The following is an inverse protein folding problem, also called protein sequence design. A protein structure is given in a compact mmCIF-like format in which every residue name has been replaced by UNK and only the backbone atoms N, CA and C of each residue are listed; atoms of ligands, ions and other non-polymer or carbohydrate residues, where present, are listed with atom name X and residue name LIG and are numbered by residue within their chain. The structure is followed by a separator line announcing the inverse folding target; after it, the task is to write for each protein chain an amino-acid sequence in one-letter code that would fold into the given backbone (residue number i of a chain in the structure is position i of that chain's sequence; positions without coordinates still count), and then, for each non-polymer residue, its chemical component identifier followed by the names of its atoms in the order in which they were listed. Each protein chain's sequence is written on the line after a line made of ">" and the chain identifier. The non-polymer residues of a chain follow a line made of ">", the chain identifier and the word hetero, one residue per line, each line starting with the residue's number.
data_IF_018786969155
#
_entry.id   IF_018786969155
#
_cell.length_a   1.000
_cell.length_b   1.000
_cell.length_c   1.000
_cell.angle_alpha   90.00
_cell.angle_beta   90.00
_cell.angle_gamma   90.00
#
_symmetry.space_group_name_H-M   'P 1'
#
loop_
_entity.id
_entity.type
_entity.pdbx_description
1 polymer ?
#
# COMPACT_ATOMS: atom_id res chain seq x y z
N UNK A 1 7.03 5.21 -13.26
CA UNK A 1 5.70 4.24 -12.77
C UNK A 1 4.95 5.44 -12.05
N UNK A 2 3.63 5.49 -11.78
CA UNK A 2 2.38 6.49 -11.10
C UNK A 2 2.88 6.56 -9.63
N UNK A 3 3.13 4.84 -9.07
CA UNK A 3 3.82 5.14 -7.40
C UNK A 3 5.14 5.99 -7.27
N UNK A 4 5.84 5.84 -8.29
CA UNK A 4 7.53 6.38 -7.71
C UNK A 4 7.27 8.08 -7.92
N UNK A 5 6.03 8.57 -8.35
CA UNK A 5 5.79 9.59 -8.75
C UNK A 5 4.78 10.12 -7.28
N UNK A 6 3.91 9.43 -7.12
CA UNK A 6 3.13 9.57 -5.84
C UNK A 6 3.96 9.79 -4.53
N UNK A 7 5.03 8.79 -3.69
CA UNK A 7 5.99 8.71 -2.92
C UNK A 7 6.96 9.88 -3.07
N UNK A 8 7.41 10.32 -4.35
CA UNK A 8 8.33 11.65 -4.33
C UNK A 8 7.41 12.94 -4.27
N UNK A 9 6.17 12.87 -4.58
CA UNK A 9 5.44 13.98 -4.12
C UNK A 9 5.30 14.14 -2.86
N UNK A 10 4.64 12.59 -2.04
CA UNK A 10 4.55 12.92 -0.60
C UNK A 10 6.17 13.49 0.10
N UNK A 11 6.74 12.57 -0.34
CA UNK A 11 7.85 13.16 0.27
C UNK A 11 8.42 14.69 0.66
N UNK A 12 8.59 15.05 -0.68
CA UNK A 12 8.90 16.91 -0.91
C UNK A 12 8.23 17.35 -0.30
N UNK A 13 6.68 17.23 -0.09
CA UNK A 13 5.22 17.64 0.80
C UNK A 13 5.47 17.72 2.19
N UNK A 14 6.19 16.63 2.59
CA UNK A 14 6.65 16.29 4.34
C UNK A 14 7.43 16.91 4.53
N UNK A 15 9.00 16.65 3.36
CA UNK A 15 10.09 17.49 3.79
C UNK A 15 9.81 19.24 3.86
N UNK A 16 8.92 19.61 2.98
CA UNK A 16 8.86 20.96 3.16
C UNK A 16 8.13 21.61 4.63
N UNK A 17 7.05 20.67 4.96
CA UNK A 17 6.36 20.71 5.68
C UNK A 17 6.80 21.09 7.37
N UNK A 18 7.55 19.76 7.59
CA UNK A 18 9.41 19.78 8.44
C UNK A 18 9.99 20.79 8.77
N UNK A 19 10.37 21.19 7.28
CA UNK A 19 11.21 22.59 7.47
C UNK A 19 10.85 23.62 7.68
N UNK A 20 9.85 23.75 7.70
CA UNK A 20 9.18 25.04 7.95
C UNK A 20 8.54 25.25 9.83
N UNK A 21 8.44 24.16 9.89
CA UNK A 21 8.18 24.13 11.42
C UNK A 21 9.52 23.80 11.86
N UNK A 22 10.48 23.18 12.01
CA UNK A 22 11.96 23.34 12.16
C UNK A 22 12.29 24.71 12.27
N UNK A 23 12.48 25.33 11.23
CA UNK A 23 13.22 26.35 10.69
C UNK A 23 12.27 27.63 12.27
N UNK A 24 11.43 27.28 12.49
CA UNK A 24 10.87 28.51 13.84
C UNK A 24 11.89 28.03 15.38
N UNK A 25 12.63 27.18 14.94
CA UNK A 25 13.36 26.42 16.49
C UNK A 25 14.81 26.03 16.21
N UNK A 26 15.34 26.56 14.53
CA UNK A 26 16.75 25.66 14.60
C UNK A 26 17.33 26.96 13.41
N UNK A 27 18.62 26.20 13.26
CA UNK A 27 19.49 27.24 11.96
C UNK A 27 18.38 26.90 10.77
N UNK A 28 18.61 27.43 9.69
CA UNK A 28 18.37 27.06 8.20
C UNK A 28 18.98 25.94 8.03
N UNK A 29 20.22 25.52 7.73
CA UNK A 29 20.99 24.30 7.26
C UNK A 29 20.71 22.98 8.44
N UNK A 30 20.49 23.35 9.72
CA UNK A 30 20.04 22.30 10.69
C UNK A 30 18.59 21.69 10.50
N UNK A 31 17.28 23.02 10.06
CA UNK A 31 16.07 22.44 9.64
C UNK A 31 15.86 21.43 8.56
N UNK A 32 16.96 21.93 7.51
CA UNK A 32 17.44 21.12 6.11
C UNK A 32 17.32 20.04 6.87
N UNK A 33 18.35 19.20 7.45
CA UNK A 33 19.09 18.24 7.62
C UNK A 33 17.85 17.30 8.25
N UNK A 34 17.32 17.90 9.73
CA UNK A 34 16.50 17.35 10.19
C UNK A 34 15.15 16.96 9.77
N UNK A 35 14.59 18.01 8.86
CA UNK A 35 13.17 17.95 7.77
C UNK A 35 13.21 16.74 7.04
N UNK A 36 14.41 16.60 6.27
CA UNK A 36 14.69 15.64 5.05
C UNK A 36 14.49 13.92 6.68
N UNK A 37 15.70 13.92 7.04
CA UNK A 37 15.64 13.08 7.83
C UNK A 37 14.34 12.80 8.11
N UNK A 38 13.26 13.53 8.78
CA UNK A 38 11.84 13.16 9.23
C UNK A 38 10.91 12.41 8.28
N UNK A 39 11.19 13.52 6.97
CA UNK A 39 10.61 12.99 5.60
C UNK A 39 10.71 11.02 5.53
N UNK A 40 12.22 10.91 5.37
CA UNK A 40 12.55 9.47 4.78
C UNK A 40 11.96 8.55 6.13
N UNK A 41 12.65 9.13 7.38
CA UNK A 41 11.83 8.12 8.40
C UNK A 41 9.82 8.23 8.48
N UNK A 42 9.39 9.21 8.27
CA UNK A 42 7.81 8.95 7.75
C UNK A 42 7.32 7.83 6.67
N UNK A 43 8.27 8.25 5.43
CA UNK A 43 7.89 7.86 4.69
C UNK A 43 7.99 6.41 4.63
N UNK A 44 9.14 5.62 5.23
CA UNK A 44 9.57 4.23 5.16
C UNK A 44 8.49 3.92 6.70
N UNK A 45 8.00 4.48 7.11
CA UNK A 45 6.31 3.99 8.07
C UNK A 45 4.73 3.73 7.05
N UNK A 46 5.20 4.17 5.47
CA UNK A 46 3.82 4.62 4.72
C UNK A 46 4.04 3.14 3.70
N UNK A 47 3.04 2.66 3.62
CA UNK A 47 2.45 1.82 2.23
C UNK A 47 1.32 2.16 1.25
N UNK A 48 1.79 2.05 -0.05
CA UNK A 48 0.75 2.76 -1.09
C UNK A 48 -0.35 1.73 -0.43
N UNK A 49 -1.30 2.63 -0.59
CA UNK A 49 -2.80 2.19 -1.02
C UNK A 49 -3.32 2.01 -2.30
N UNK A 50 -3.49 0.78 -2.74
CA UNK A 50 -4.28 0.56 -3.93
C UNK A 50 -5.31 0.29 -3.61
N UNK A 51 -6.22 0.90 -4.14
CA UNK A 51 -7.86 1.13 -4.58
C UNK A 51 -7.87 -0.03 -5.06
N UNK A 52 -8.34 -1.12 -4.69
CA UNK A 52 -8.98 -2.65 -5.63
C UNK A 52 -10.35 -2.00 -5.73
N UNK A 53 -10.06 -1.58 -7.44
CA UNK A 53 -11.14 -1.59 -8.29
C UNK A 53 -11.65 -3.15 -7.35
N UNK A 54 -13.13 -3.30 -7.24
CA UNK A 54 -13.42 -4.76 -7.02
C UNK A 54 -13.35 -5.78 -7.84
N UNK A 55 -12.78 -5.13 -8.96
CA UNK A 55 -12.20 -6.26 -10.25
C UNK A 55 -10.54 -7.16 -9.52
N UNK A 56 -10.07 -7.96 -9.11
CA UNK A 56 -9.20 -8.80 -9.36
C UNK A 56 -8.17 -8.67 -10.17
N UNK A 57 -7.27 -7.87 -10.89
CA UNK A 57 -6.87 -6.96 -11.47
C UNK A 57 -6.29 -5.72 -12.06
N UNK A 58 -6.46 -5.08 -10.67
CA UNK A 58 -6.39 -3.50 -10.74
C UNK A 58 -5.54 -2.96 -11.27
N UNK A 59 -5.39 -1.53 -11.99
CA UNK A 59 -4.81 -0.58 -12.56
C UNK A 59 -3.42 -0.03 -11.05
N UNK A 60 -2.28 -0.34 -11.43
CA UNK A 60 -0.84 0.17 -10.65
C UNK A 60 -1.29 1.78 -10.69
N UNK A 61 -2.49 1.92 -9.90
CA UNK A 61 -2.61 3.90 -9.29
C UNK A 61 -2.86 3.02 -7.87
N UNK A 62 -1.56 4.38 -7.47
CA UNK A 62 -1.45 4.72 -5.83
C UNK A 62 -2.80 5.84 -5.65
N UNK A 63 -4.05 5.59 -4.83
CA UNK A 63 -4.94 6.51 -4.00
C UNK A 63 -4.24 7.55 -3.06
N UNK A 64 -3.54 6.90 -2.46
CA UNK A 64 -3.30 7.41 -0.91
C UNK A 64 -2.23 6.31 -0.37
N UNK A 65 -1.72 6.41 0.83
CA UNK A 65 -1.02 6.16 2.02
C UNK A 65 -1.19 5.72 3.09
N UNK A 66 -0.98 4.63 3.41
CA UNK A 66 -1.70 4.17 4.85
C UNK A 66 -0.40 3.73 5.57
N UNK A 67 -0.35 3.35 6.71
CA UNK A 67 0.71 2.74 8.10
C UNK A 67 1.09 1.11 7.08
N UNK A 68 2.40 1.04 7.09
CA UNK A 68 2.72 0.11 6.29
C UNK A 68 2.74 -1.46 7.20
N UNK A 69 2.60 -1.31 8.54
CA UNK A 69 2.43 -2.58 9.72
C UNK A 69 0.69 -2.63 9.40
N UNK A 70 -0.32 -1.81 9.36
CA UNK A 70 -1.45 -2.11 9.15
C UNK A 70 -2.03 -3.00 7.93
N UNK A 71 -1.38 -2.22 6.79
CA UNK A 71 -1.56 -2.76 5.58
C UNK A 71 -0.83 -4.41 5.00
N UNK A 72 0.59 -4.53 5.43
CA UNK A 72 1.21 -5.83 5.60
C UNK A 72 0.47 -6.63 6.52
N UNK A 73 -0.62 -6.86 7.66
CA UNK A 73 -1.00 -7.42 8.23
C UNK A 73 -2.21 -7.98 7.54
N UNK A 74 -2.63 -7.41 6.29
CA UNK A 74 -4.35 -8.06 5.70
C UNK A 74 -3.70 -9.18 4.92
N UNK A 75 -2.66 -9.33 4.42
CA UNK A 75 -2.49 -10.02 3.28
C UNK A 75 -2.69 -11.82 3.80
N UNK A 76 -1.62 -11.75 5.08
CA UNK A 76 -1.49 -12.96 6.32
C UNK A 76 -2.97 -13.77 6.88
N UNK A 77 -3.84 -12.80 7.19
CA UNK A 77 -5.03 -13.07 7.15
C UNK A 77 -5.69 -13.82 6.38
N UNK A 78 -6.05 -13.52 5.10
CA UNK A 78 -6.57 -14.27 3.87
C UNK A 78 -5.99 -15.61 3.44
N UNK A 79 -4.69 -15.93 4.14
CA UNK A 79 -4.29 -17.57 3.23
C UNK A 79 -5.09 -18.64 4.05
N UNK A 80 -5.43 -18.64 5.42
CA UNK A 80 -6.07 -19.55 6.07
C UNK A 80 -8.31 -19.16 5.26
N UNK A 81 -8.09 -18.31 5.17
CA UNK A 81 -9.57 -17.53 4.80
C UNK A 81 -9.84 -18.59 3.65
N UNK A 82 -9.15 -17.92 2.70
CA UNK A 82 -9.33 -18.89 0.67
C UNK A 82 -8.50 -20.20 0.77
N UNK A 83 -8.74 -21.16 1.62
CA UNK A 83 -8.11 -22.27 1.44
C UNK A 83 -9.10 -22.95 0.94
N UNK A 84 -9.75 -23.27 1.26
CA UNK A 84 -11.37 -23.98 0.26
C UNK A 84 -11.70 -23.58 -1.35
N UNK A 85 -11.42 -21.81 -1.16
CA UNK A 85 -11.14 -21.29 -2.93
C UNK A 85 -10.22 -21.91 -3.54
N UNK A 86 -8.71 -22.12 -2.51
CA UNK A 86 -7.65 -22.12 -3.89
C UNK A 86 -7.66 -23.85 -3.95
N UNK A 87 -8.31 -24.77 -2.97
CA UNK A 87 -8.09 -26.27 -3.24
C UNK A 87 -9.33 -26.00 -4.42
N UNK A 88 -10.90 -25.79 -4.35
CA UNK A 88 -11.61 -25.47 -5.67
C UNK A 88 -10.76 -25.41 -6.70
N UNK A 89 -10.64 -24.11 -7.16
CA UNK A 89 -9.64 -23.64 -8.03
C UNK A 89 -8.54 -24.72 -8.70
N UNK A 90 -7.73 -25.35 -8.02
CA UNK A 90 -6.73 -26.11 -8.14
C UNK A 90 -7.08 -27.73 -8.57
N UNK A 91 -8.12 -28.22 -8.15
CA UNK A 91 -8.97 -29.18 -8.89
C UNK A 91 -9.68 -29.28 -10.00
N UNK A 92 -9.39 -28.02 -10.51
CA UNK A 92 -10.11 -27.69 -12.17
C UNK A 92 -8.82 -27.85 -13.17
N UNK A 93 -9.30 -28.79 -14.26
CA UNK A 93 -8.05 -28.75 -15.17
C UNK A 93 -7.35 -27.54 -15.38
N UNK A 94 -6.14 -27.46 -15.96
CA UNK A 94 -5.80 -26.08 -16.51
C UNK A 94 -6.51 -25.70 -17.73
N UNK A 95 -6.86 -26.84 -18.94
CA UNK A 95 -7.33 -26.47 -19.74
C UNK A 95 -9.17 -25.87 -19.85
N UNK A 96 -9.47 -26.15 -18.39
CA UNK A 96 -10.79 -25.01 -17.80
C UNK A 96 -11.06 -24.32 -17.47
N UNK A 97 -9.94 -23.83 -16.72
CA UNK A 97 -9.69 -22.49 -15.75
C UNK A 97 -10.14 -21.61 -16.01
N UNK A 98 -10.56 -20.98 -17.64
CA UNK A 98 -10.45 -19.83 -17.89
C UNK A 98 -11.89 -19.88 -18.48
N UNK A 99 -12.94 -20.99 -18.63
CA UNK A 99 -14.36 -20.78 -18.57
C UNK A 99 -14.99 -21.26 -17.35
N UNK A 100 -14.73 -21.85 -16.40
CA UNK A 100 -15.08 -21.83 -15.16
C UNK A 100 -14.77 -21.35 -14.33
N UNK A 101 -15.86 -20.76 -13.47
CA UNK A 101 -16.95 -19.81 -12.50
C UNK A 101 -16.61 -20.64 -11.03
N UNK A 102 -16.17 -19.82 -10.19
CA UNK A 102 -16.41 -20.29 -9.09
C UNK A 102 -17.86 -19.54 -8.16
N UNK A 103 -18.82 -20.31 -7.55
CA UNK A 103 -19.74 -19.45 -7.06
C UNK A 103 -19.20 -19.51 -5.22
N UNK A 104 -18.73 -17.91 -4.79
CA UNK A 104 -18.36 -17.88 -3.73
C UNK A 104 -19.47 -17.00 -2.96
N UNK A 105 -19.25 -17.67 -1.72
CA UNK A 105 -20.12 -16.38 -0.50
C UNK A 105 -18.78 -16.77 0.48
N UNK A 106 -18.53 -15.56 0.62
CA UNK A 106 -17.74 -14.87 2.16
C UNK A 106 -19.01 -14.23 2.93
N UNK A 107 -18.46 -15.18 4.35
CA UNK A 107 -18.98 -14.11 5.04
C UNK A 107 -17.73 -13.46 6.21
N UNK A 108 -17.98 -12.36 6.68
CA UNK A 108 -18.24 -11.14 7.83
C UNK A 108 -17.24 -11.79 9.03
N UNK A 109 -16.09 -11.58 9.08
CA UNK A 109 -16.12 -11.56 10.44
C UNK A 109 -16.40 -10.93 11.48
#
# INVERSE_FOLDING_TARGET
>A
MAATAARKKLQTHLQQRFQDEFSQTMSPKTAKIESLKKANETMANLAGLHNPDLSAGGRDVISDFGDRQVNSSIGPQWKNRIKNLKDAAESIPKMMRESTLLNVKLHKC
#
